data_IF_914461939666
#
_entry.id   IF_914461939666
#
_cell.length_a   1.000
_cell.length_b   1.000
_cell.length_c   1.000
_cell.angle_alpha   90.00
_cell.angle_beta   90.00
_cell.angle_gamma   90.00
#
_symmetry.space_group_name_H-M   'P 1'
#
loop_
_entity.id
_entity.type
_entity.pdbx_description
1 polymer ?
#
# COMPACT_ATOMS: atom_id res chain seq x y z
N UNK A 1 7.92 11.54 -8.59
CA UNK A 1 6.25 11.37 -8.06
C UNK A 1 6.23 8.93 -7.88
N UNK A 2 5.85 8.83 -7.14
CA UNK A 2 6.14 7.28 -7.15
C UNK A 2 5.38 6.55 -7.90
N UNK A 3 5.82 5.53 -8.77
CA UNK A 3 5.62 5.12 -10.14
C UNK A 3 5.29 3.38 -9.69
N UNK A 4 4.11 2.98 -9.88
CA UNK A 4 3.49 1.69 -9.64
C UNK A 4 3.67 1.24 -10.97
N UNK A 5 4.11 -0.08 -11.24
CA UNK A 5 4.59 -1.24 -12.29
C UNK A 5 4.02 -2.47 -11.75
N UNK A 6 2.89 -2.65 -12.71
CA UNK A 6 2.07 -3.74 -12.68
C UNK A 6 2.83 -4.77 -13.66
N UNK A 7 2.17 -5.57 -13.50
CA UNK A 7 2.56 -7.23 -13.72
C UNK A 7 3.05 -7.61 -15.29
N UNK A 8 1.88 -6.42 -16.26
CA UNK A 8 2.29 -6.56 -17.95
C UNK A 8 3.39 -5.61 -18.05
N UNK A 9 4.33 -4.87 -17.08
CA UNK A 9 5.43 -3.73 -17.28
C UNK A 9 4.79 -2.51 -17.16
N UNK A 10 3.60 -2.08 -17.44
CA UNK A 10 2.78 -0.75 -17.83
C UNK A 10 3.62 0.08 -16.20
N UNK A 11 3.09 1.39 -16.50
CA UNK A 11 3.56 2.13 -15.01
C UNK A 11 2.68 3.09 -15.02
N UNK A 12 2.22 3.39 -13.87
CA UNK A 12 1.51 4.10 -13.45
C UNK A 12 1.78 5.43 -12.08
N UNK A 13 0.97 6.60 -11.69
CA UNK A 13 1.29 6.64 -10.57
C UNK A 13 0.39 6.39 -9.50
N UNK A 14 1.26 6.30 -8.45
CA UNK A 14 0.73 5.75 -7.22
C UNK A 14 -0.94 6.38 -6.97
N UNK A 15 -1.53 5.47 -6.76
CA UNK A 15 -2.95 6.43 -6.68
C UNK A 15 -3.64 5.99 -4.73
N UNK A 16 -3.52 7.15 -3.98
CA UNK A 16 -3.94 6.73 -2.68
C UNK A 16 -5.07 6.18 -2.66
N UNK A 17 -6.17 6.64 -3.11
CA UNK A 17 -8.03 5.94 -3.43
C UNK A 17 -7.88 4.70 -3.54
N UNK A 18 -7.24 4.29 -4.72
CA UNK A 18 -7.12 2.83 -5.15
C UNK A 18 -7.05 2.04 -3.32
N UNK A 19 -5.28 2.52 -3.16
CA UNK A 19 -4.77 1.70 -1.91
C UNK A 19 -6.12 1.98 -0.84
N UNK A 20 -6.27 2.87 -0.57
CA UNK A 20 -7.67 2.69 0.32
C UNK A 20 -9.02 1.87 0.08
N UNK A 21 -9.10 2.17 -1.19
CA UNK A 21 -9.87 0.59 -1.49
C UNK A 21 -9.95 -0.45 -1.48
N UNK A 22 -8.43 -1.11 -1.64
CA UNK A 22 -7.93 -2.24 -1.70
C UNK A 22 -8.01 -2.48 -0.27
N UNK A 23 -7.40 -2.05 0.49
CA UNK A 23 -7.66 -2.19 2.41
C UNK A 23 -8.82 -2.41 2.27
N UNK A 24 -9.72 -1.50 2.59
CA UNK A 24 -11.63 -1.54 2.77
C UNK A 24 -11.59 -2.72 1.91
N UNK A 25 -11.53 -3.33 1.00
CA UNK A 25 -12.26 -4.76 0.93
C UNK A 25 -11.45 -5.77 1.05
N UNK A 26 -9.93 -5.43 1.27
CA UNK A 26 -9.21 -6.70 2.34
C UNK A 26 -10.06 -6.98 3.64
N UNK A 27 -10.27 -5.76 3.87
CA UNK A 27 -11.13 -6.01 5.71
C UNK A 27 -12.53 -5.77 5.62
N UNK A 28 -12.57 -6.76 4.87
CA UNK A 28 -14.37 -7.31 4.42
C UNK A 28 -15.72 -5.67 4.86
N UNK A 29 -14.70 -4.87 4.21
CA UNK A 29 -15.64 -3.57 4.09
C UNK A 29 -15.80 -2.55 5.91
N UNK A 30 -14.43 -3.22 6.99
CA UNK A 30 -14.70 -2.71 7.81
C UNK A 30 -13.95 -1.47 7.79
N UNK A 31 -14.68 -0.16 8.45
CA UNK A 31 -13.74 0.83 8.00
C UNK A 31 -12.54 1.07 8.80
N UNK A 32 -12.14 1.79 8.13
CA UNK A 32 -10.54 1.83 8.74
C UNK A 32 -10.07 3.37 9.04
N UNK A 33 -9.14 3.81 10.54
CA UNK A 33 -9.46 4.93 10.62
C UNK A 33 -8.22 5.39 9.39
N UNK A 34 -8.15 6.98 9.07
CA UNK A 34 -7.60 7.78 8.43
C UNK A 34 -6.31 7.39 8.53
N UNK A 35 -5.65 7.72 10.24
CA UNK A 35 -4.47 7.31 10.31
C UNK A 35 -3.71 6.05 10.11
N UNK A 36 -4.22 5.18 9.68
CA UNK A 36 -4.02 3.88 9.53
C UNK A 36 -3.33 3.74 8.12
N UNK A 37 -3.93 4.32 7.26
CA UNK A 37 -4.18 4.46 5.84
C UNK A 37 -3.10 5.07 5.35
N UNK A 38 -2.70 6.58 5.84
CA UNK A 38 -1.79 7.48 5.96
C UNK A 38 -0.87 6.44 6.41
N UNK A 39 -0.41 5.87 7.63
CA UNK A 39 0.49 5.15 7.78
C UNK A 39 0.73 4.13 6.86
N UNK A 40 0.11 3.49 5.98
CA UNK A 40 0.56 2.43 4.60
C UNK A 40 1.12 3.20 3.93
N UNK A 41 0.71 4.44 3.56
CA UNK A 41 1.13 5.26 2.58
C UNK A 41 2.94 5.57 2.94
N UNK A 42 3.15 6.23 4.02
CA UNK A 42 4.28 6.82 4.61
C UNK A 42 4.83 5.53 4.33
N UNK A 43 4.79 4.35 4.79
CA UNK A 43 5.60 2.87 5.15
C UNK A 43 5.97 2.63 4.13
N UNK A 44 5.16 2.29 2.55
CA UNK A 44 5.37 2.46 1.18
C UNK A 44 6.30 3.49 0.39
N UNK A 45 6.14 4.36 0.70
CA UNK A 45 6.75 6.00 0.33
C UNK A 45 8.19 6.06 1.33
N UNK A 46 8.22 5.80 2.03
CA UNK A 46 9.57 5.92 2.86
C UNK A 46 10.65 4.58 2.49
N UNK A 47 10.04 3.11 1.86
CA UNK A 47 11.39 2.03 1.84
C UNK A 47 11.12 2.45 0.75
N UNK A 48 10.56 2.87 -0.23
CA UNK A 48 11.11 3.32 -1.82
C UNK A 48 12.64 4.38 -1.75
N UNK A 49 12.50 5.61 -0.95
CA UNK A 49 13.40 6.27 -0.66
C UNK A 49 14.46 6.05 -0.16
N UNK A 50 14.23 5.58 0.93
CA UNK A 50 15.36 4.66 1.38
C UNK A 50 16.21 4.06 0.78
N UNK A 51 15.90 3.27 -0.61
CA UNK A 51 16.76 2.44 -1.63
C UNK A 51 16.79 3.31 -2.78
N UNK A 52 16.30 5.07 -2.79
CA UNK A 52 16.86 5.64 -3.55
C UNK A 52 15.92 5.44 -5.08
N UNK A 53 14.67 4.74 -4.93
CA UNK A 53 13.75 4.59 -5.86
C UNK A 53 12.66 5.21 -5.77
N UNK A 54 12.14 5.03 -7.19
CA UNK A 54 10.59 5.79 -7.32
C UNK A 54 9.83 5.34 -7.66
N UNK A 55 10.03 3.37 -7.93
CA UNK A 55 9.13 2.71 -8.19
C UNK A 55 8.63 1.39 -7.33
N UNK A 56 8.03 1.06 -7.56
CA UNK A 56 7.17 -0.45 -6.64
C UNK A 56 6.55 -1.35 -7.61
N UNK A 57 6.93 -2.19 -7.28
CA UNK A 57 5.74 -2.93 -8.38
C UNK A 57 4.32 -3.47 -7.35
N UNK A 58 3.25 -3.68 -7.92
CA UNK A 58 2.03 -3.94 -7.56
C UNK A 58 1.92 -4.65 -6.77
N UNK A 59 2.67 -5.86 -7.03
CA UNK A 59 2.84 -6.96 -6.05
C UNK A 59 4.07 -7.03 -4.81
N UNK A 60 4.49 -5.96 -4.77
CA UNK A 60 5.22 -5.13 -3.21
C UNK A 60 4.19 -4.58 -2.45
N UNK A 61 3.34 -3.98 -2.89
CA UNK A 61 2.08 -3.22 -2.26
C UNK A 61 1.46 -3.81 -1.91
N UNK A 62 1.06 -5.20 -2.50
CA UNK A 62 0.30 -6.25 -1.92
C UNK A 62 0.79 -6.50 -0.90
N UNK A 63 2.03 -7.45 -0.64
CA UNK A 63 2.53 -7.98 0.43
C UNK A 63 2.59 -7.47 1.40
N UNK A 64 3.04 -5.63 1.38
CA UNK A 64 2.88 -4.88 2.06
C UNK A 64 1.81 -4.58 3.38
N UNK A 65 0.82 -4.64 2.08
CA UNK A 65 -0.85 -4.52 2.83
C UNK A 65 -1.42 -5.56 3.38
N UNK A 66 -0.81 -7.05 2.85
CA UNK A 66 -1.12 -7.93 3.49
C UNK A 66 -0.53 -8.26 4.86
N UNK A 67 0.83 -7.97 4.96
CA UNK A 67 1.38 -7.96 6.52
C UNK A 67 0.90 -7.12 7.51
N UNK A 68 0.79 -5.74 7.07
CA UNK A 68 -0.08 -4.38 8.08
C UNK A 68 -1.32 -5.50 8.20
N UNK A 69 -1.89 -5.87 7.50
CA UNK A 69 -3.31 -6.38 8.01
C UNK A 69 -2.91 -7.36 9.10
N UNK A 70 -2.32 -8.41 8.57
CA UNK A 70 -1.90 -9.33 9.90
C UNK A 70 -1.51 -8.46 11.28
N UNK A 71 -0.41 -7.59 11.25
CA UNK A 71 0.16 -6.69 12.21
C UNK A 71 -1.56 -6.18 12.87
N UNK A 72 -2.59 -6.00 12.19
CA UNK A 72 -3.49 -4.97 12.70
C UNK A 72 -4.81 -6.02 12.85
N UNK A 73 -4.67 -7.40 12.99
CA UNK A 73 -5.41 -8.60 13.17
C UNK A 73 -5.09 -8.58 14.83
N UNK A 74 -3.38 -8.75 14.67
CA UNK A 74 -3.06 -9.11 16.06
C UNK A 74 -3.46 -8.39 17.24
N UNK A 75 -3.19 -7.11 16.62
CA UNK A 75 -3.43 -6.20 17.75
C UNK A 75 -5.24 -6.11 18.45
N UNK A 76 -6.02 -6.86 17.98
CA UNK A 76 -7.24 -6.88 18.18
C UNK A 76 -7.83 -8.68 18.40
#
# INVERSE_FOLDING_TARGET
>A
ELMVVKKNGRKSSFDRDKLAKSIYIALKKRPLDSDTIEKFISRISRSREELGQNEISSNTIGTMVMEGLKEFKSEN
#
